data_IF_465326547911
#
_entry.id   IF_465326547911
#
_cell.length_a   1.000
_cell.length_b   1.000
_cell.length_c   1.000
_cell.angle_alpha   90.00
_cell.angle_beta   90.00
_cell.angle_gamma   90.00
#
_symmetry.space_group_name_H-M   'P 1'
#
loop_
_entity.id
_entity.type
_entity.pdbx_description
1 polymer ?
#
# COMPACT_ATOMS: atom_id res chain seq x y z
N UNK A 1 35.29 22.93 -18.64
CA UNK A 1 33.91 22.67 -19.17
C UNK A 1 33.16 22.69 -17.97
N UNK A 2 32.40 23.70 -18.14
CA UNK A 2 31.48 24.02 -16.99
C UNK A 2 30.42 23.28 -17.32
N UNK A 3 29.21 22.87 -16.28
CA UNK A 3 28.23 22.34 -17.07
C UNK A 3 27.25 23.46 -16.35
N UNK A 4 26.16 23.64 -17.28
CA UNK A 4 24.91 24.53 -17.18
C UNK A 4 23.70 23.85 -16.60
N UNK A 5 23.46 24.70 -15.20
CA UNK A 5 22.41 24.93 -14.31
C UNK A 5 21.50 25.80 -14.86
N UNK A 6 20.52 25.07 -15.53
CA UNK A 6 19.19 25.68 -15.71
C UNK A 6 18.49 26.22 -14.64
N UNK A 7 18.21 27.43 -13.93
CA UNK A 7 17.74 28.14 -13.24
C UNK A 7 16.05 28.11 -13.72
N UNK A 8 15.72 27.02 -12.31
CA UNK A 8 14.06 26.86 -12.49
C UNK A 8 13.08 27.94 -11.80
N UNK A 9 12.58 29.13 -12.33
CA UNK A 9 11.93 30.37 -12.17
C UNK A 9 10.74 30.02 -10.74
N UNK A 10 10.55 31.10 -9.43
CA UNK A 10 9.64 31.01 -8.75
C UNK A 10 8.33 31.30 -9.05
N UNK A 11 7.09 30.34 -9.22
CA UNK A 11 6.07 30.66 -9.26
C UNK A 11 5.25 31.40 -7.64
N UNK A 12 5.37 32.46 -8.01
CA UNK A 12 4.00 32.91 -6.64
C UNK A 12 2.64 33.52 -7.36
N UNK A 13 1.65 32.86 -6.64
CA UNK A 13 0.57 33.71 -6.42
C UNK A 13 -0.40 32.79 -5.85
N UNK A 14 -0.83 33.02 -4.37
CA UNK A 14 -1.75 33.83 -4.09
C UNK A 14 -2.85 33.06 -4.39
N UNK A 15 -3.70 32.34 -3.69
CA UNK A 15 -5.26 32.53 -3.18
C UNK A 15 -5.68 31.92 -2.08
N UNK A 16 -6.47 33.33 -1.01
CA UNK A 16 -6.74 33.16 -0.15
C UNK A 16 -8.03 32.69 -0.23
N UNK A 17 -8.18 31.81 0.81
CA UNK A 17 -9.79 30.95 0.93
C UNK A 17 -9.77 29.97 2.48
N UNK A 18 -9.86 31.10 3.36
CA UNK A 18 -10.69 30.31 4.54
C UNK A 18 -12.19 29.57 4.49
N UNK A 19 -12.65 28.74 4.67
CA UNK A 19 -13.60 28.05 4.60
C UNK A 19 -13.93 27.02 6.28
N UNK A 20 -14.58 27.20 7.06
CA UNK A 20 -14.58 27.18 8.55
C UNK A 20 -15.49 25.65 8.09
N UNK A 21 -14.92 24.82 8.30
CA UNK A 21 -15.84 23.47 7.75
C UNK A 21 -15.56 22.62 9.45
N UNK A 22 -16.60 22.78 10.01
CA UNK A 22 -16.80 22.46 11.77
C UNK A 22 -16.54 20.99 11.86
N UNK A 23 -15.45 20.92 12.52
CA UNK A 23 -14.82 19.25 13.34
C UNK A 23 -16.50 18.66 13.75
N UNK A 24 -16.57 17.36 12.57
CA UNK A 24 -17.57 16.35 12.85
C UNK A 24 -16.86 15.37 14.12
N UNK A 25 -16.20 15.30 14.50
CA UNK A 25 -15.88 13.80 15.05
C UNK A 25 -16.93 13.00 15.32
N UNK A 26 -17.05 12.24 14.24
CA UNK A 26 -17.69 10.70 14.59
C UNK A 26 -17.25 9.93 15.19
N UNK A 27 -16.67 9.53 16.38
CA UNK A 27 -16.52 8.49 16.86
C UNK A 27 -16.67 7.18 15.78
N UNK A 28 -15.98 6.42 15.88
CA UNK A 28 -15.71 5.28 15.40
C UNK A 28 -15.74 4.23 16.65
N UNK A 29 -17.33 4.52 16.87
CA UNK A 29 -17.70 3.47 18.05
C UNK A 29 -18.39 2.11 17.30
N UNK A 30 -17.50 1.39 16.38
CA UNK A 30 -17.90 0.18 16.34
C UNK A 30 -19.19 -0.73 17.08
N UNK A 31 -20.43 -1.09 16.50
CA UNK A 31 -21.05 -1.96 17.68
C UNK A 31 -20.21 -3.43 18.11
N UNK A 32 -19.69 -3.17 19.10
CA UNK A 32 -19.64 -4.31 19.76
C UNK A 32 -20.34 -5.54 19.56
N UNK A 33 -19.97 -6.56 18.68
CA UNK A 33 -20.55 -7.86 18.48
C UNK A 33 -20.21 -8.82 20.11
N UNK A 34 -21.33 -8.56 20.83
CA UNK A 34 -21.03 -9.81 21.85
C UNK A 34 -20.76 -10.96 21.69
N UNK A 35 -19.39 -11.30 21.78
CA UNK A 35 -18.95 -12.66 21.66
C UNK A 35 -19.04 -12.63 23.14
N UNK A 36 -19.70 -13.72 23.58
CA UNK A 36 -19.59 -14.16 24.94
C UNK A 36 -18.42 -14.94 25.61
N UNK A 37 -17.52 -14.15 26.17
CA UNK A 37 -16.45 -15.19 26.73
C UNK A 37 -16.62 -14.56 28.33
N UNK A 38 -16.90 -15.61 29.05
CA UNK A 38 -17.01 -15.43 30.50
C UNK A 38 -15.27 -15.61 30.73
N UNK A 39 -14.90 -14.47 31.47
CA UNK A 39 -13.40 -14.64 32.19
C UNK A 39 -13.94 -13.11 33.22
N UNK A 40 -13.60 -13.36 34.15
CA UNK A 40 -13.69 -12.07 34.88
C UNK A 40 -12.45 -11.83 35.51
N UNK A 41 -12.22 -10.95 34.82
CA UNK A 41 -10.92 -9.97 34.86
C UNK A 41 -11.07 -8.92 34.30
N UNK A 42 -11.60 -7.83 35.08
CA UNK A 42 -11.29 -6.62 34.80
C UNK A 42 -10.49 -5.68 34.77
N UNK A 43 -9.34 -5.89 34.19
CA UNK A 43 -7.90 -5.88 33.90
C UNK A 43 -8.61 -3.67 33.17
N UNK A 44 -7.69 -3.01 34.20
CA UNK A 44 -7.61 -1.17 34.28
C UNK A 44 -7.48 -0.91 32.51
N UNK A 45 -8.33 -0.32 31.92
CA UNK A 45 -8.28 -0.29 30.38
C UNK A 45 -8.03 1.29 30.27
N UNK A 46 -7.34 1.79 31.42
CA UNK A 46 -6.65 2.97 31.43
C UNK A 46 -5.21 3.26 30.89
N UNK A 47 -4.21 2.68 30.54
CA UNK A 47 -3.14 3.21 30.04
C UNK A 47 -3.45 2.76 28.47
N UNK A 48 -2.89 4.32 27.94
CA UNK A 48 -2.51 4.15 26.55
C UNK A 48 -1.52 2.94 26.09
N UNK A 49 -1.81 2.20 24.83
CA UNK A 49 -1.38 1.30 24.67
C UNK A 49 0.53 1.46 23.96
N UNK A 50 1.02 0.39 24.64
CA UNK A 50 2.56 1.34 24.75
C UNK A 50 3.38 1.12 23.04
N UNK A 51 3.15 2.38 22.70
CA UNK A 51 4.14 2.69 21.58
C UNK A 51 4.87 1.69 20.79
N UNK A 52 4.79 1.24 19.87
CA UNK A 52 5.27 0.24 18.69
C UNK A 52 7.07 0.55 18.37
N UNK A 53 7.27 1.52 18.37
CA UNK A 53 8.41 1.93 18.15
C UNK A 53 8.84 2.54 19.75
N UNK A 54 10.44 2.00 20.09
CA UNK A 54 10.67 2.46 21.17
C UNK A 54 12.29 3.63 21.44
N UNK A 55 12.16 4.74 21.11
CA UNK A 55 13.11 5.62 20.21
C UNK A 55 14.53 5.28 21.44
N UNK A 56 13.97 5.01 22.74
CA UNK A 56 15.44 4.74 24.03
C UNK A 56 15.52 3.41 24.21
N UNK A 57 14.91 2.07 23.76
CA UNK A 57 15.47 0.70 23.40
C UNK A 57 17.26 0.83 23.05
N UNK A 58 17.78 0.02 23.90
CA UNK A 58 19.37 -0.05 23.13
C UNK A 58 19.58 -0.09 21.93
N UNK A 59 20.41 -0.06 21.42
CA UNK A 59 20.39 -0.29 19.28
C UNK A 59 20.98 -1.76 19.68
N UNK A 60 19.98 -2.28 18.74
CA UNK A 60 19.39 -3.38 18.17
C UNK A 60 20.89 -3.68 16.78
N UNK A 61 21.03 -5.13 17.11
CA UNK A 61 22.85 -5.33 15.89
C UNK A 61 21.70 -5.56 14.55
N UNK A 62 22.04 -5.82 13.78
CA UNK A 62 21.64 -6.32 12.05
C UNK A 62 21.46 -7.38 12.56
N UNK A 63 20.27 -8.42 11.88
CA UNK A 63 19.96 -9.68 12.28
C UNK A 63 20.58 -10.62 11.40
N UNK A 64 21.25 -11.56 11.19
CA UNK A 64 21.52 -12.39 9.93
C UNK A 64 21.33 -12.62 8.66
N UNK A 65 19.53 -12.50 8.84
CA UNK A 65 18.95 -12.36 7.59
C UNK A 65 18.48 -11.35 7.17
N UNK A 66 19.00 -10.14 7.49
CA UNK A 66 18.36 -8.59 7.06
C UNK A 66 20.39 -8.21 6.50
N UNK A 67 21.53 -8.96 7.18
CA UNK A 67 22.79 -8.62 6.79
C UNK A 67 23.37 -8.16 5.18
N UNK A 68 23.07 -9.17 4.91
CA UNK A 68 23.26 -8.86 3.12
C UNK A 68 22.62 -7.24 2.67
N UNK A 69 20.90 -7.26 2.86
CA UNK A 69 20.46 -6.21 2.58
C UNK A 69 21.00 -4.64 3.17
N UNK A 70 21.54 -5.16 4.24
CA UNK A 70 21.98 -3.90 5.34
C UNK A 70 22.95 -3.14 4.49
N UNK A 71 24.17 -4.79 4.06
CA UNK A 71 25.19 -4.07 3.35
C UNK A 71 24.94 -3.15 2.15
N UNK A 72 24.22 -4.45 1.38
CA UNK A 72 23.72 -3.71 -0.05
C UNK A 72 22.88 -1.84 -0.07
N UNK A 73 22.20 -1.62 1.02
CA UNK A 73 22.30 -0.52 1.58
C UNK A 73 22.84 0.57 2.15
N UNK A 74 24.33 0.53 2.20
CA UNK A 74 24.99 1.02 2.36
C UNK A 74 25.24 1.15 4.46
N UNK A 75 24.30 0.36 5.26
CA UNK A 75 23.92 0.31 6.37
C UNK A 75 22.39 1.22 6.85
N UNK A 76 22.35 1.51 5.92
CA UNK A 76 21.15 2.54 6.07
C UNK A 76 19.72 1.84 6.53
N UNK A 77 19.22 0.90 7.36
CA UNK A 77 18.58 0.47 8.01
C UNK A 77 18.35 0.57 9.41
N UNK A 78 17.31 0.30 9.56
CA UNK A 78 16.28 0.69 11.26
C UNK A 78 15.36 -0.77 11.29
N UNK A 79 15.36 -1.53 12.24
CA UNK A 79 14.18 -2.18 12.65
C UNK A 79 13.10 -1.40 13.19
N UNK A 80 11.66 -1.68 12.91
CA UNK A 80 10.61 -0.90 13.44
C UNK A 80 9.99 -1.21 14.83
N UNK A 81 10.50 -1.63 15.15
CA UNK A 81 10.32 -1.56 16.84
C UNK A 81 11.01 -0.44 17.75
N UNK A 82 12.65 0.01 17.23
CA UNK A 82 13.55 0.45 18.35
C UNK A 82 14.75 1.12 16.97
N UNK A 83 15.75 1.11 17.87
CA UNK A 83 16.75 1.70 17.14
C UNK A 83 17.41 0.48 16.80
N UNK A 84 17.71 0.90 15.49
CA UNK A 84 19.19 0.32 14.83
C UNK A 84 20.80 1.29 14.50
N UNK A 85 21.75 0.12 13.89
CA UNK A 85 23.03 1.12 13.56
C UNK A 85 23.14 2.77 12.85
N UNK A 86 21.70 2.84 12.41
CA UNK A 86 22.09 4.19 11.64
C UNK A 86 20.87 5.03 12.48
N UNK A 87 21.73 6.38 12.83
CA UNK A 87 21.03 7.10 13.03
C UNK A 87 20.28 7.91 12.42
N UNK A 88 20.27 7.98 10.74
CA UNK A 88 19.19 8.62 9.90
C UNK A 88 18.10 7.70 9.66
N UNK A 89 18.25 6.49 9.63
CA UNK A 89 16.88 5.41 9.55
C UNK A 89 16.16 5.55 10.88
N UNK A 90 16.61 5.22 11.94
CA UNK A 90 16.30 5.32 13.15
C UNK A 90 15.24 6.56 12.72
N UNK A 91 15.99 8.08 12.82
CA UNK A 91 14.73 8.93 12.45
C UNK A 91 13.59 8.85 11.36
N UNK A 92 14.20 8.41 10.36
CA UNK A 92 12.70 8.10 9.16
C UNK A 92 11.71 7.43 9.85
N UNK A 93 12.01 5.84 10.24
CA UNK A 93 11.58 4.94 10.80
C UNK A 93 10.71 5.44 11.88
N UNK A 94 10.89 6.25 12.77
CA UNK A 94 10.29 6.76 14.03
C UNK A 94 9.24 7.86 13.48
N UNK A 95 9.61 8.48 12.27
CA UNK A 95 8.58 9.66 11.83
C UNK A 95 7.59 8.98 11.57
N UNK A 96 7.55 7.68 10.62
CA UNK A 96 6.86 6.88 9.62
C UNK A 96 5.82 5.80 10.81
N UNK A 97 6.46 5.81 12.09
CA UNK A 97 5.60 5.11 13.52
C UNK A 97 4.73 5.78 13.83
N UNK A 98 5.09 7.02 13.99
CA UNK A 98 4.02 8.15 14.52
C UNK A 98 3.11 8.14 14.07
N UNK A 99 2.96 8.20 12.38
CA UNK A 99 1.87 8.79 11.68
C UNK A 99 1.55 7.34 11.31
N UNK A 100 1.67 6.26 11.40
CA UNK A 100 0.75 5.02 11.24
C UNK A 100 0.28 4.67 12.66
N UNK A 101 0.41 5.07 13.75
CA UNK A 101 0.13 4.81 14.73
C UNK A 101 -1.09 5.47 15.09
N UNK A 102 -1.05 7.14 14.35
CA UNK A 102 -2.48 7.82 14.14
C UNK A 102 -3.86 6.93 13.37
N UNK A 103 -3.95 5.93 13.53
CA UNK A 103 -5.27 5.25 12.59
C UNK A 103 -5.15 4.03 13.14
N UNK A 104 -6.01 3.46 13.14
CA UNK A 104 -6.62 1.61 13.62
C UNK A 104 -5.60 1.06 12.50
N UNK A 105 -5.48 1.19 11.19
CA UNK A 105 -4.86 0.28 10.04
C UNK A 105 -3.33 0.41 10.15
N UNK A 106 -3.83 1.96 10.12
CA UNK A 106 -1.87 2.04 10.12
C UNK A 106 -1.05 1.44 11.22
N UNK A 107 -1.96 1.18 12.66
CA UNK A 107 -1.07 1.18 13.77
C UNK A 107 -0.90 -0.63 13.58
N UNK A 108 -2.22 -1.30 13.26
CA UNK A 108 -2.08 -2.62 13.02
C UNK A 108 -0.93 -3.17 11.97
N UNK A 109 -0.91 -2.55 10.87
CA UNK A 109 -0.04 -2.82 10.09
C UNK A 109 1.92 -2.57 10.34
N UNK A 110 2.11 -1.65 10.99
CA UNK A 110 2.73 -1.84 12.01
C UNK A 110 3.18 -2.86 13.12
N UNK A 111 1.93 -3.48 13.97
CA UNK A 111 1.91 -3.96 14.77
C UNK A 111 2.37 -5.92 14.32
N UNK A 112 1.88 -5.52 12.84
CA UNK A 112 2.30 -6.98 11.53
C UNK A 112 3.74 -6.79 11.65
N UNK A 113 3.95 -5.87 11.49
CA UNK A 113 5.52 -5.87 11.11
C UNK A 113 6.78 -5.98 12.24
N UNK A 114 6.54 -5.51 13.58
CA UNK A 114 7.01 -5.59 14.35
C UNK A 114 6.85 -7.05 14.65
N UNK A 115 5.76 -7.91 14.93
CA UNK A 115 5.60 -9.37 14.84
C UNK A 115 6.54 -10.05 13.87
N UNK A 116 6.88 -9.87 13.29
CA UNK A 116 7.38 -10.85 12.03
C UNK A 116 7.76 -12.26 12.32
N UNK A 117 7.92 -12.91 11.75
CA UNK A 117 8.59 -14.46 12.26
C UNK A 117 9.62 -14.10 12.20
N UNK A 118 10.74 -14.21 11.38
CA UNK A 118 12.18 -13.98 11.44
C UNK A 118 12.75 -13.10 12.53
N UNK A 119 11.88 -12.14 13.25
CA UNK A 119 12.22 -10.74 14.18
C UNK A 119 11.67 -9.83 13.24
N UNK A 120 11.40 -8.82 13.96
CA UNK A 120 10.85 -7.58 13.64
C UNK A 120 11.19 -7.17 12.29
N UNK A 121 10.76 -6.66 11.43
CA UNK A 121 10.64 -6.01 10.06
C UNK A 121 11.79 -5.06 10.20
N UNK A 122 13.04 -4.78 9.40
CA UNK A 122 14.04 -3.87 8.39
C UNK A 122 13.31 -2.74 7.86
N UNK A 123 13.28 -1.26 7.91
CA UNK A 123 12.98 -0.34 6.78
C UNK A 123 14.78 0.04 6.67
N UNK A 124 14.80 -0.39 5.32
CA UNK A 124 16.05 0.30 4.68
C UNK A 124 15.88 1.32 3.77
N UNK A 125 16.44 2.24 3.55
CA UNK A 125 17.03 3.56 2.79
C UNK A 125 17.92 3.46 1.54
N UNK A 126 17.49 3.90 0.21
CA UNK A 126 18.81 3.77 -0.71
C UNK A 126 18.29 4.85 -1.47
N UNK A 127 19.22 5.96 -2.07
CA UNK A 127 18.88 6.65 -2.96
C UNK A 127 19.31 5.99 -4.27
N UNK A 128 18.85 6.70 -5.51
CA UNK A 128 18.67 5.99 -6.94
C UNK A 128 17.71 5.05 -7.15
N UNK A 129 16.46 4.67 -6.28
CA UNK A 129 15.48 4.06 -7.00
C UNK A 129 14.92 4.59 -7.59
N UNK A 130 14.90 3.61 -9.22
CA UNK A 130 13.45 4.03 -9.92
C UNK A 130 12.46 3.64 -9.67
N UNK A 131 12.17 2.69 -8.35
CA UNK A 131 10.60 2.97 -7.56
C UNK A 131 10.42 3.65 -6.70
N UNK A 132 9.69 3.89 -6.21
CA UNK A 132 9.01 4.80 -4.36
C UNK A 132 9.77 3.97 -3.12
N UNK A 133 9.05 2.78 -3.77
CA UNK A 133 9.51 1.27 -2.36
C UNK A 133 9.42 0.07 -2.80
N UNK A 134 9.81 -1.05 -2.33
CA UNK A 134 9.39 -2.51 -2.47
C UNK A 134 9.67 -3.50 -1.28
N UNK A 135 9.05 -4.37 -1.26
CA UNK A 135 9.33 -5.25 -0.33
C UNK A 135 10.00 -6.29 -0.46
N UNK A 136 11.77 -7.00 0.37
CA UNK A 136 11.85 -8.03 0.07
C UNK A 136 11.21 -9.33 0.67
N UNK A 137 10.87 -10.32 0.02
CA UNK A 137 9.23 -11.16 0.43
C UNK A 137 10.90 -12.59 1.07
N UNK A 138 10.51 -13.32 2.19
CA UNK A 138 11.04 -13.68 3.06
C UNK A 138 12.68 -13.41 3.89
N UNK A 139 12.67 -11.95 3.86
CA UNK A 139 13.66 -10.62 4.66
C UNK A 139 13.07 -10.38 5.89
N UNK A 140 12.19 -10.10 5.71
CA UNK A 140 11.20 -8.79 6.53
C UNK A 140 11.98 -7.37 6.10
N UNK A 141 12.60 -6.72 4.82
CA UNK A 141 13.27 -6.03 5.00
C UNK A 141 12.26 -4.83 3.40
N UNK A 142 12.30 -3.89 3.89
CA UNK A 142 11.30 -2.94 3.30
C UNK A 142 12.30 -2.03 3.06
N UNK A 143 12.04 -1.31 1.65
CA UNK A 143 12.99 -0.66 1.02
C UNK A 143 12.57 0.65 0.61
N UNK A 144 12.74 2.37 0.82
CA UNK A 144 12.03 3.27 0.59
C UNK A 144 13.29 4.02 -0.52
N UNK A 145 12.98 4.71 -1.40
CA UNK A 145 13.81 5.69 -1.99
C UNK A 145 14.08 6.47 -1.17
N UNK A 146 15.30 7.10 -0.79
CA UNK A 146 15.77 8.13 -0.03
C UNK A 146 15.77 9.63 -0.52
N UNK A 147 15.65 9.66 -1.95
CA UNK A 147 15.74 11.02 -2.86
C UNK A 147 14.61 11.12 -2.87
N UNK A 148 13.00 10.53 -2.24
CA UNK A 148 11.59 11.03 -1.76
C UNK A 148 11.36 11.77 -1.28
N UNK A 149 10.34 12.99 -1.46
CA UNK A 149 9.81 13.19 0.10
C UNK A 149 9.48 12.48 0.77
N UNK A 150 9.26 12.91 1.94
CA UNK A 150 8.54 12.19 3.36
C UNK A 150 7.17 12.04 2.90
N UNK A 151 6.57 13.18 2.30
CA UNK A 151 5.15 12.55 1.89
C UNK A 151 4.74 11.59 0.88
N UNK A 152 5.67 11.06 0.25
CA UNK A 152 6.05 10.06 -0.28
C UNK A 152 6.16 8.65 0.27
N UNK A 153 7.31 8.57 0.83
CA UNK A 153 7.57 7.55 2.07
C UNK A 153 6.23 7.29 2.75
N UNK A 154 5.46 8.06 3.13
CA UNK A 154 4.31 8.27 4.26
C UNK A 154 2.88 7.40 3.05
N UNK A 155 3.31 7.96 1.96
CA UNK A 155 2.23 7.08 0.63
C UNK A 155 2.26 5.77 0.70
N UNK A 156 3.81 5.32 0.42
CA UNK A 156 4.31 4.09 0.12
C UNK A 156 4.20 2.88 1.30
N UNK A 157 4.31 3.28 2.07
CA UNK A 157 4.89 2.58 3.39
C UNK A 157 4.15 1.50 3.51
N UNK A 158 2.65 1.78 3.73
CA UNK A 158 1.05 1.08 3.77
C UNK A 158 1.23 -0.43 2.75
N UNK A 159 1.69 0.50 2.07
CA UNK A 159 1.71 -0.77 0.38
C UNK A 159 2.56 -1.65 1.03
N UNK A 160 3.85 -1.50 1.16
CA UNK A 160 4.74 -2.46 1.26
C UNK A 160 4.59 -3.30 2.86
N UNK A 161 4.24 -2.55 3.90
CA UNK A 161 4.05 -3.52 5.13
C UNK A 161 2.93 -3.79 5.11
N UNK A 162 1.77 -4.32 3.60
CA UNK A 162 0.70 -4.77 3.83
C UNK A 162 1.48 -6.04 2.80
N UNK A 163 2.11 -6.15 2.03
CA UNK A 163 3.26 -6.94 1.38
C UNK A 163 3.62 -8.05 2.35
N UNK A 164 4.28 -7.54 3.66
CA UNK A 164 4.80 -8.41 4.78
C UNK A 164 3.46 -9.40 5.21
N UNK A 165 2.66 -8.47 5.73
CA UNK A 165 1.32 -8.91 5.96
C UNK A 165 1.07 -10.41 5.14
N UNK A 166 1.01 -9.93 3.57
CA UNK A 166 0.39 -10.83 2.65
C UNK A 166 1.22 -12.29 2.64
N UNK A 167 3.04 -11.61 3.20
CA UNK A 167 3.55 -12.69 2.80
C UNK A 167 3.65 -14.01 4.54
N UNK A 168 3.30 -12.64 5.81
CA UNK A 168 2.90 -13.81 6.92
C UNK A 168 1.43 -14.84 7.03
N UNK A 169 0.60 -14.24 6.29
CA UNK A 169 -0.68 -15.25 5.29
C UNK A 169 -1.03 -15.88 4.23
N UNK A 170 0.87 -16.21 3.87
CA UNK A 170 0.77 -17.31 2.96
C UNK A 170 0.32 -16.77 1.62
N UNK A 171 0.42 -15.68 1.51
CA UNK A 171 0.10 -15.32 0.07
C UNK A 171 1.67 -14.92 -0.92
N UNK A 172 2.49 -16.74 -0.54
CA UNK A 172 3.64 -16.45 -1.37
C UNK A 172 3.23 -17.49 -2.47
N UNK A 173 3.86 -17.39 -3.93
CA UNK A 173 3.55 -18.17 -4.86
C UNK A 173 3.59 -19.75 -4.83
N UNK A 174 5.07 -19.93 -3.64
CA UNK A 174 5.95 -21.08 -3.28
C UNK A 174 4.66 -21.51 -2.10
N UNK A 175 4.26 -21.06 -1.64
CA UNK A 175 3.05 -21.58 -0.44
C UNK A 175 1.80 -21.56 -0.78
N UNK A 176 1.21 -21.67 -2.29
CA UNK A 176 0.15 -21.79 -2.58
C UNK A 176 0.51 -22.91 -3.92
N UNK A 177 1.38 -23.04 -3.74
CA UNK A 177 2.15 -24.19 -5.30
C UNK A 177 1.59 -24.04 -6.01
N UNK A 178 1.71 -22.49 -6.57
CA UNK A 178 2.01 -22.05 -7.99
C UNK A 178 2.99 -21.70 -8.71
N UNK A 179 3.21 -22.90 -9.06
CA UNK A 179 4.32 -23.21 -9.85
C UNK A 179 4.31 -22.50 -11.54
N UNK A 180 3.11 -22.51 -12.31
CA UNK A 180 3.49 -21.89 -13.46
C UNK A 180 3.51 -20.37 -13.62
N UNK A 181 4.09 -19.77 -14.50
CA UNK A 181 4.22 -18.51 -14.98
C UNK A 181 3.16 -17.53 -14.62
N UNK A 182 1.93 -17.96 -15.33
CA UNK A 182 1.34 -17.16 -15.72
C UNK A 182 -0.02 -17.14 -14.15
N UNK A 183 -0.06 -18.33 -13.15
CA UNK A 183 -0.49 -18.31 -11.81
C UNK A 183 0.45 -17.24 -10.69
N UNK A 184 1.52 -17.28 -11.24
CA UNK A 184 2.47 -16.56 -10.55
C UNK A 184 2.45 -15.19 -10.78
N UNK A 185 2.40 -15.03 -12.02
CA UNK A 185 1.65 -13.31 -12.31
C UNK A 185 0.49 -13.11 -12.15
N UNK A 186 -0.75 -13.68 -12.19
CA UNK A 186 -1.91 -13.34 -11.36
C UNK A 186 -2.35 -13.56 -9.83
N UNK A 187 -1.48 -14.01 -9.45
CA UNK A 187 -1.04 -13.84 -7.66
C UNK A 187 -0.40 -12.65 -7.51
N UNK A 188 0.67 -12.12 -8.17
CA UNK A 188 1.24 -11.29 -8.25
C UNK A 188 0.51 -9.68 -8.15
N UNK A 189 -0.52 -9.49 -9.51
CA UNK A 189 -1.08 -8.66 -9.86
C UNK A 189 -1.99 -8.19 -8.41
N UNK A 190 -2.65 -9.31 -8.06
CA UNK A 190 -4.03 -9.34 -7.24
C UNK A 190 -3.06 -8.91 -5.60
N UNK A 191 -1.93 -9.49 -5.39
CA UNK A 191 -1.46 -8.68 -4.24
C UNK A 191 -0.63 -7.60 -4.43
N UNK A 192 -0.66 -6.98 -5.58
CA UNK A 192 -0.62 -5.63 -6.05
C UNK A 192 -1.96 -4.67 -5.47
N UNK A 193 -2.85 -5.17 -6.08
CA UNK A 193 -4.27 -4.61 -6.19
C UNK A 193 -4.44 -4.12 -4.75
N UNK A 194 -3.98 -5.54 -3.95
CA UNK A 194 -4.92 -5.52 -2.39
C UNK A 194 -3.87 -4.67 -1.49
N UNK A 195 -2.37 -4.70 -2.01
CA UNK A 195 -1.58 -4.04 -1.19
C UNK A 195 -1.86 -2.17 -1.19
N UNK A 196 -2.34 -2.16 -2.78
CA UNK A 196 -3.00 -0.58 -3.72
C UNK A 196 -4.37 -0.15 -2.16
N UNK A 197 -5.05 -1.12 -1.95
CA UNK A 197 -6.24 -0.65 -1.90
C UNK A 197 -6.00 -0.63 -0.50
N UNK A 198 -5.10 -1.35 0.55
CA UNK A 198 -5.40 -1.47 2.13
C UNK A 198 -4.36 0.34 2.31
N UNK A 199 -3.03 0.69 1.43
CA UNK A 199 -2.75 1.81 1.43
C UNK A 199 -3.56 2.83 1.15
N UNK A 200 -4.42 2.53 0.29
CA UNK A 200 -5.74 3.70 -0.02
C UNK A 200 -6.81 3.92 1.28
N UNK A 201 -6.77 3.08 1.82
CA UNK A 201 -7.71 2.87 3.29
C UNK A 201 -6.77 3.49 3.93
N UNK A 202 -5.85 3.07 4.59
CA UNK A 202 -4.61 3.80 5.61
C UNK A 202 -4.58 5.40 5.44
N UNK A 203 -3.97 5.64 3.99
CA UNK A 203 -4.27 6.64 3.60
C UNK A 203 -5.31 8.01 4.06
N UNK A 204 -6.80 7.38 3.70
CA UNK A 204 -7.43 7.78 3.81
C UNK A 204 -7.87 8.38 5.15
N UNK A 205 -7.98 6.84 6.26
CA UNK A 205 -7.75 7.78 7.41
C UNK A 205 -6.63 8.17 8.07
N UNK A 206 -5.66 8.34 7.63
CA UNK A 206 -4.53 9.24 7.81
C UNK A 206 -5.01 10.58 7.70
N UNK A 207 -5.68 11.15 6.59
CA UNK A 207 -6.26 12.67 6.36
C UNK A 207 -7.73 12.58 6.94
N UNK A 208 -8.32 11.52 7.07
CA UNK A 208 -9.65 12.19 8.10
C UNK A 208 -8.83 12.26 9.55
N UNK A 209 -7.99 11.83 10.31
CA UNK A 209 -7.16 12.04 11.41
C UNK A 209 -6.39 13.28 11.32
N UNK A 210 -6.24 14.36 9.86
CA UNK A 210 -5.56 15.51 10.08
C UNK A 210 -4.30 15.27 9.71
N UNK A 211 -3.80 14.57 8.84
CA UNK A 211 -2.52 14.36 8.54
C UNK A 211 -2.38 13.56 6.81
N UNK A 212 -2.86 14.93 5.84
CA UNK A 212 -3.42 14.70 4.85
C UNK A 212 -2.22 14.55 3.79
N UNK A 213 -1.22 14.28 4.36
CA UNK A 213 0.55 15.21 3.78
C UNK A 213 0.75 13.35 2.76
N UNK A 214 0.59 11.82 3.09
CA UNK A 214 0.69 10.89 2.06
C UNK A 214 -0.46 10.78 1.31
N UNK A 215 -1.98 11.13 1.61
CA UNK A 215 -2.77 11.00 0.71
C UNK A 215 -3.01 11.96 -0.53
N UNK A 216 -2.27 13.12 -0.31
CA UNK A 216 -2.12 14.17 -1.14
C UNK A 216 -0.88 13.81 -2.00
N UNK A 217 0.47 13.29 -1.55
CA UNK A 217 1.34 12.61 -2.46
C UNK A 217 0.54 11.80 -3.39
N UNK A 218 0.32 10.77 -2.77
CA UNK A 218 -0.87 9.09 -3.19
C UNK A 218 -1.11 9.95 -4.49
N UNK A 219 -1.73 11.48 -4.52
CA UNK A 219 -2.78 11.80 -5.46
C UNK A 219 -2.04 13.05 -6.36
N UNK A 220 -0.80 13.13 -6.12
CA UNK A 220 -0.33 13.89 -7.18
C UNK A 220 1.09 13.43 -7.02
N UNK A 221 1.19 12.35 -7.39
CA UNK A 221 3.09 11.95 -7.30
C UNK A 221 3.40 12.29 -8.67
N UNK A 222 4.48 12.57 -8.59
CA UNK A 222 5.40 13.05 -9.73
C UNK A 222 6.44 11.83 -10.38
N UNK A 223 6.86 10.80 -9.36
CA UNK A 223 8.07 9.91 -10.66
C UNK A 223 6.58 8.60 -11.22
N UNK A 224 5.60 9.54 -11.81
CA UNK A 224 4.60 8.88 -12.45
C UNK A 224 4.93 8.72 -14.26
N UNK A 225 5.02 8.34 -14.72
CA UNK A 225 5.68 8.01 -16.87
C UNK A 225 5.10 9.22 -16.92
N UNK A 226 5.75 9.72 -17.91
CA UNK A 226 4.85 11.32 -18.53
C UNK A 226 3.45 10.58 -19.22
N UNK A 227 3.43 9.82 -19.58
CA UNK A 227 2.41 9.10 -20.39
C UNK A 227 0.97 8.21 -19.80
N UNK A 228 1.91 8.32 -18.01
CA UNK A 228 0.57 7.96 -17.39
C UNK A 228 0.33 9.15 -16.38
N UNK A 229 -0.90 9.55 -16.48
CA UNK A 229 -1.65 10.59 -16.00
C UNK A 229 -2.10 10.08 -14.74
N UNK A 230 -0.85 10.51 -13.91
CA UNK A 230 -0.51 9.95 -11.98
C UNK A 230 -1.47 8.63 -11.80
N UNK A 231 -0.28 7.73 -11.79
CA UNK A 231 -0.45 6.23 -11.80
C UNK A 231 -1.27 5.79 -10.27
N UNK A 232 -1.66 6.40 -9.55
CA UNK A 232 -2.38 5.81 -8.34
C UNK A 232 -3.80 6.77 -8.39
N UNK A 233 -3.77 7.80 -8.08
CA UNK A 233 -4.74 9.46 -8.14
C UNK A 233 -6.24 8.57 -8.99
N UNK A 234 -6.14 7.75 -9.87
CA UNK A 234 -7.61 7.45 -9.91
C UNK A 234 -8.02 6.57 -8.84
N UNK A 235 -7.25 5.63 -8.23
CA UNK A 235 -7.35 4.60 -7.11
C UNK A 235 -8.23 5.38 -6.19
N UNK A 236 -7.14 6.26 -5.65
CA UNK A 236 -7.71 7.27 -4.54
C UNK A 236 -8.62 8.11 -5.22
N UNK A 237 -9.18 8.83 -5.71
CA UNK A 237 -10.44 9.25 -6.28
C UNK A 237 -11.52 8.65 -6.29
N UNK A 238 -11.45 7.34 -6.83
CA UNK A 238 -12.54 6.30 -6.46
C UNK A 238 -13.04 5.43 -5.52
N UNK A 239 -11.80 5.43 -4.81
CA UNK A 239 -12.19 5.77 -2.99
C UNK A 239 -12.89 6.50 -2.04
N UNK A 240 -12.57 7.89 -2.58
CA UNK A 240 -12.80 8.68 -2.17
C UNK A 240 -14.16 9.09 -2.62
N UNK A 241 -14.67 8.95 -3.64
CA UNK A 241 -15.73 8.64 -4.25
C UNK A 241 -17.07 7.76 -3.34
N UNK A 242 -16.68 6.62 -3.38
CA UNK A 242 -17.27 5.96 -2.93
C UNK A 242 -17.61 6.01 -1.46
N UNK A 243 -16.44 6.37 -0.65
CA UNK A 243 -16.41 6.85 0.61
C UNK A 243 -17.29 7.54 1.19
N UNK A 244 -17.36 8.95 -0.01
CA UNK A 244 -18.16 10.15 0.42
C UNK A 244 -19.54 10.04 0.39
N UNK A 245 -19.65 8.87 -0.84
CA UNK A 245 -21.32 8.80 -1.20
C UNK A 245 -22.11 7.91 0.23
N UNK A 246 -21.46 7.04 0.53
CA UNK A 246 -21.64 6.29 1.57
C UNK A 246 -20.17 5.94 2.24
N UNK A 247 -21.09 6.62 3.76
CA UNK A 247 -20.16 6.42 5.02
C UNK A 247 -19.68 5.04 5.64
N UNK A 248 -20.75 3.87 5.38
CA UNK A 248 -20.39 2.72 5.68
C UNK A 248 -19.92 2.05 4.66
N UNK A 249 -19.29 2.40 3.79
CA UNK A 249 -18.62 1.86 2.56
C UNK A 249 -17.13 1.82 3.07
N UNK A 250 -16.34 2.70 4.21
CA UNK A 250 -15.02 2.20 4.48
C UNK A 250 -15.29 0.68 6.02
N UNK A 251 -16.41 0.55 6.37
CA UNK A 251 -16.36 -0.40 7.74
C UNK A 251 -17.01 -1.41 7.03
N UNK A 252 -17.61 -1.62 5.77
CA UNK A 252 -18.05 -3.10 4.80
C UNK A 252 -17.25 -3.13 3.85
N UNK A 253 -16.11 -2.39 3.72
CA UNK A 253 -15.22 -2.75 2.36
C UNK A 253 -15.66 -2.60 1.05
N UNK A 254 -16.81 -1.86 1.05
CA UNK A 254 -17.00 -1.53 -0.40
C UNK A 254 -16.22 -0.15 -0.95
N UNK A 255 -15.57 0.45 -0.15
CA UNK A 255 -14.42 1.59 -0.70
C UNK A 255 -13.16 1.08 -1.11
N UNK A 256 -13.05 -0.02 -0.43
CA UNK A 256 -12.18 -0.89 -0.59
C UNK A 256 -11.58 -1.81 -1.90
N UNK A 257 -12.74 -2.38 -1.44
CA UNK A 257 -13.55 -3.20 -3.16
C UNK A 257 -13.37 -2.00 -4.59
N UNK A 258 -13.51 -0.94 -4.18
CA UNK A 258 -13.63 -0.19 -5.32
C UNK A 258 -12.37 0.52 -5.56
N UNK A 259 -10.95 0.44 -4.71
CA UNK A 259 -9.58 0.97 -5.15
C UNK A 259 -9.09 -0.35 -5.88
N UNK A 260 -9.26 -1.52 -5.76
CA UNK A 260 -8.85 -2.88 -5.68
C UNK A 260 -9.16 -2.77 -7.13
N UNK A 261 -10.63 -2.66 -7.59
CA UNK A 261 -11.03 -2.83 -9.17
C UNK A 261 -10.03 -1.54 -9.72
N UNK A 262 -10.69 -0.22 -9.36
CA UNK A 262 -9.53 0.59 -10.21
C UNK A 262 -8.01 0.36 -10.41
N UNK A 263 -7.73 -0.48 -9.57
CA UNK A 263 -6.16 -1.02 -9.76
C UNK A 263 -5.72 -1.64 -11.26
N UNK A 264 -6.96 -2.30 -11.38
CA UNK A 264 -7.14 -3.50 -12.86
C UNK A 264 -7.13 -2.83 -13.43
N UNK A 265 -8.06 -1.90 -13.64
CA UNK A 265 -8.68 -0.96 -14.64
C UNK A 265 -7.43 0.29 -14.87
N UNK A 266 -5.86 0.42 -15.14
CA UNK A 266 -5.19 0.87 -14.97
C UNK A 266 -3.96 -0.31 -15.66
N UNK A 267 -4.23 0.11 -17.37
CA UNK A 267 -3.81 -0.91 -18.23
C UNK A 267 -2.62 -0.55 -18.32
N UNK A 268 -1.81 1.03 -17.86
CA UNK A 268 -0.33 1.27 -18.43
C UNK A 268 0.55 0.46 -17.07
N UNK A 269 -0.47 0.67 -15.69
CA UNK A 269 0.47 0.16 -14.82
C UNK A 269 0.35 -1.79 -14.82
N UNK A 270 -0.92 -2.50 -15.32
CA UNK A 270 -0.67 -3.67 -15.37
C UNK A 270 0.17 -4.27 -16.42
N UNK A 271 0.17 -3.27 -17.74
CA UNK A 271 1.39 -3.69 -18.65
C UNK A 271 2.83 -2.99 -17.84
N UNK A 272 3.12 -2.19 -17.35
CA UNK A 272 4.29 -1.94 -16.73
C UNK A 272 4.52 -3.56 -15.78
N UNK A 273 3.54 -4.19 -14.85
CA UNK A 273 3.78 -5.79 -14.10
C UNK A 273 4.08 -6.91 -15.08
N UNK A 274 3.15 -6.72 -16.05
CA UNK A 274 3.44 -7.72 -16.88
C UNK A 274 4.88 -7.75 -17.74
N UNK A 275 5.23 -6.69 -18.33
CA UNK A 275 6.67 -6.58 -18.70
C UNK A 275 7.95 -6.56 -17.85
N UNK A 276 7.61 -6.41 -16.72
CA UNK A 276 8.55 -6.80 -15.63
C UNK A 276 8.59 -8.40 -14.90
N UNK A 277 7.64 -9.04 -15.31
CA UNK A 277 7.08 -10.34 -14.84
C UNK A 277 7.23 -11.33 -16.38
N UNK A 278 7.71 -11.13 -17.17
CA UNK A 278 7.75 -11.58 -18.95
C UNK A 278 9.28 -11.22 -19.24
N UNK A 279 9.79 -10.07 -18.74
CA UNK A 279 10.84 -9.29 -19.41
C UNK A 279 10.76 -8.29 -20.81
N UNK A 280 11.63 -7.84 -21.47
CA UNK A 280 11.60 -7.41 -22.47
C UNK A 280 10.73 -8.35 -23.47
N UNK A 281 10.72 -9.41 -23.73
CA UNK A 281 10.72 -11.03 -24.44
C UNK A 281 9.11 -11.12 -24.59
N UNK A 282 8.13 -10.19 -23.51
CA UNK A 282 6.68 -10.29 -23.58
C UNK A 282 6.02 -9.25 -24.60
N UNK A 283 6.83 -8.71 -25.00
CA UNK A 283 6.25 -7.89 -26.16
C UNK A 283 5.55 -8.96 -27.04
N UNK A 284 3.92 -8.80 -27.02
CA UNK A 284 2.83 -9.60 -27.87
C UNK A 284 2.45 -10.24 -27.52
N UNK A 285 1.82 -10.25 -25.81
CA UNK A 285 0.36 -10.71 -25.53
C UNK A 285 -0.27 -9.67 -25.03
N UNK A 286 -1.08 -9.13 -26.29
CA UNK A 286 -1.66 -7.85 -25.98
C UNK A 286 -2.71 -8.59 -25.30
N UNK A 287 -3.21 -8.27 -23.85
CA UNK A 287 -4.48 -7.94 -23.62
C UNK A 287 -5.55 -6.63 -24.22
N UNK A 288 -6.40 -6.95 -24.77
CA UNK A 288 -6.96 -6.34 -25.16
C UNK A 288 -7.24 -5.31 -24.83
N UNK A 289 -7.78 -4.08 -25.01
CA UNK A 289 -8.33 -2.93 -24.61
C UNK A 289 -9.63 -2.82 -24.44
N UNK A 290 -10.31 -3.13 -22.90
CA UNK A 290 -11.23 -2.58 -22.60
C UNK A 290 -12.77 -3.13 -22.33
N UNK A 291 -13.55 -3.62 -21.27
CA UNK A 291 -15.00 -3.48 -21.14
C UNK A 291 -15.12 -4.84 -21.06
N UNK A 292 -14.62 -5.99 -21.62
CA UNK A 292 -14.29 -7.34 -21.45
C UNK A 292 -13.50 -7.77 -20.35
N UNK A 293 -13.71 -8.58 -19.08
CA UNK A 293 -13.13 -9.29 -18.64
C UNK A 293 -12.84 -10.43 -19.21
N UNK A 294 -13.29 -10.78 -20.35
CA UNK A 294 -12.81 -12.04 -21.49
C UNK A 294 -11.78 -11.42 -22.03
N UNK A 295 -10.98 -10.71 -21.69
CA UNK A 295 -9.85 -10.20 -22.32
C UNK A 295 -8.66 -10.57 -21.38
N UNK A 296 -8.33 -10.58 -19.97
CA UNK A 296 -8.05 -11.20 -19.06
C UNK A 296 -8.16 -12.25 -19.27
N UNK A 297 -7.05 -13.69 -18.80
CA UNK A 297 -7.51 -15.00 -18.27
C UNK A 297 -8.47 -14.52 -16.97
N UNK A 298 -9.46 -14.73 -16.69
CA UNK A 298 -9.76 -14.51 -15.43
C UNK A 298 -9.30 -16.09 -14.74
N UNK A 299 -8.03 -15.99 -13.61
CA UNK A 299 -7.62 -17.14 -13.42
C UNK A 299 -8.65 -18.50 -12.94
N UNK A 300 -8.32 -19.46 -12.88
CA UNK A 300 -9.08 -20.94 -12.41
C UNK A 300 -10.15 -20.30 -11.07
N UNK A 301 -10.73 -21.19 -11.62
CA UNK A 301 -11.77 -21.65 -9.75
C UNK A 301 -10.23 -21.63 -8.63
N UNK A 302 -9.24 -22.27 -8.47
CA UNK A 302 -8.28 -22.81 -7.80
C UNK A 302 -7.48 -21.46 -7.78
N UNK A 303 -7.39 -20.67 -8.43
CA UNK A 303 -7.00 -19.22 -8.01
C UNK A 303 -8.11 -18.72 -7.10
N UNK A 304 -8.97 -18.39 -7.94
CA UNK A 304 -10.00 -17.22 -6.68
C UNK A 304 -10.08 -18.15 -5.59
N UNK A 305 -9.85 -19.49 -5.21
CA UNK A 305 -9.97 -20.17 -4.32
C UNK A 305 -8.40 -19.44 -3.29
N UNK A 306 -7.50 -19.66 -3.64
CA UNK A 306 -6.11 -19.26 -3.42
C UNK A 306 -6.42 -17.75 -2.67
N UNK A 307 -7.11 -16.87 -3.70
CA UNK A 307 -6.89 -15.66 -3.03
C UNK A 307 -7.90 -15.61 -2.47
N UNK A 308 -8.92 -15.62 -1.93
CA UNK A 308 -9.63 -15.91 -0.80
C UNK A 308 -9.09 -15.00 0.43
N UNK A 309 -9.67 -14.24 1.26
CA UNK A 309 -9.56 -13.90 2.12
C UNK A 309 -8.01 -13.21 2.51
N UNK A 310 -7.46 -12.71 0.85
CA UNK A 310 -6.38 -12.00 0.47
C UNK A 310 -6.65 -10.44 0.86
N UNK A 311 -8.10 -10.17 0.64
CA UNK A 311 -8.85 -8.70 1.29
C UNK A 311 -8.87 -8.59 2.72
N UNK A 312 -8.74 -9.54 3.90
CA UNK A 312 -9.18 -9.75 5.19
C UNK A 312 -8.50 -8.56 5.38
N UNK A 313 -9.14 -7.30 6.84
CA UNK A 313 -9.12 -6.02 6.94
C UNK A 313 -8.86 -6.58 8.46
N UNK A 314 -7.65 -6.93 9.19
CA UNK A 314 -8.33 -7.32 10.58
C UNK A 314 -8.43 -6.71 11.81
N UNK A 315 -8.68 -5.10 11.76
CA UNK A 315 -8.95 -3.98 12.70
C UNK A 315 -10.28 -3.76 12.44
N UNK A 316 -11.06 -4.05 11.45
CA UNK A 316 -12.79 -4.28 10.79
C UNK A 316 -13.08 -5.05 10.78
N UNK A 317 -12.62 -6.79 10.63
CA UNK A 317 -13.18 -7.57 11.00
C UNK A 317 -14.06 -8.30 9.14
N UNK A 318 -13.46 -7.14 8.27
CA UNK A 318 -14.19 -7.63 6.97
C UNK A 318 -13.18 -8.02 6.14
N UNK A 319 -13.76 -8.97 5.18
CA UNK A 319 -12.97 -9.21 3.86
C UNK A 319 -13.61 -8.49 2.82
N UNK A 320 -12.77 -7.22 2.09
CA UNK A 320 -13.61 -6.44 0.88
C UNK A 320 -13.31 -7.65 -0.44
N UNK A 321 -12.75 -8.61 0.03
CA UNK A 321 -12.10 -9.27 -1.55
C UNK A 321 -13.45 -11.19 -0.99
N UNK A 322 -14.08 -10.84 0.25
CA UNK A 322 -14.69 -11.69 0.31
C UNK A 322 -15.82 -12.18 -0.90
N UNK A 323 -15.79 -13.82 -0.85
CA UNK A 323 -16.59 -13.95 -1.73
C UNK A 323 -15.84 -14.56 -2.95
N UNK A 324 -16.65 -14.67 -4.19
CA UNK A 324 -16.17 -14.80 -5.46
C UNK A 324 -15.19 -13.72 -6.24
N UNK A 325 -14.16 -13.69 -6.01
CA UNK A 325 -12.59 -13.06 -6.21
C UNK A 325 -13.16 -12.92 -8.15
N UNK A 326 -13.58 -14.13 -9.05
CA UNK A 326 -13.88 -14.17 -10.22
C UNK A 326 -14.74 -13.21 -10.52
N UNK A 327 -15.59 -13.11 -9.64
CA UNK A 327 -16.88 -12.34 -9.97
C UNK A 327 -16.58 -10.92 -9.83
N UNK A 328 -15.63 -10.55 -8.28
CA UNK A 328 -15.19 -9.47 -8.23
C UNK A 328 -14.66 -8.65 -9.38
N UNK A 329 -13.89 -9.16 -10.37
CA UNK A 329 -12.81 -8.71 -11.08
C UNK A 329 -13.67 -8.67 -12.57
N UNK A 330 -14.73 -10.09 -12.57
CA UNK A 330 -16.16 -9.33 -13.53
C UNK A 330 -16.87 -7.93 -13.65
N UNK A 331 -16.12 -7.52 -12.95
CA UNK A 331 -17.27 -6.25 -12.54
C UNK A 331 -16.79 -4.92 -13.03
N UNK A 332 -17.11 -4.10 -14.18
CA UNK A 332 -16.60 -2.77 -14.81
C UNK A 332 -15.80 -2.17 -13.45
N UNK A 333 -14.87 -1.59 -13.55
CA UNK A 333 -14.29 -0.83 -12.51
C UNK A 333 -15.00 0.71 -12.55
N UNK A 334 -15.07 1.59 -11.71
CA UNK A 334 -15.89 3.19 -11.58
C UNK A 334 -15.34 4.12 -12.29
N UNK A 335 -14.33 3.68 -12.77
CA UNK A 335 -13.39 4.59 -13.80
C UNK A 335 -13.78 4.33 -15.15
N UNK A 336 -14.68 4.77 -16.09
CA UNK A 336 -15.05 4.24 -17.70
C UNK A 336 -13.96 5.87 -18.41
N UNK A 337 -12.74 5.01 -17.87
CA UNK A 337 -11.73 6.47 -18.60
C UNK A 337 -11.18 5.86 -19.53
N UNK A 338 -11.40 6.32 -20.87
CA UNK A 338 -11.28 5.56 -21.87
C UNK A 338 -10.04 6.52 -21.96
N UNK A 339 -8.86 5.38 -21.63
CA UNK A 339 -7.37 5.87 -22.55
C UNK A 339 -7.55 5.24 -23.84
N UNK A 340 -8.08 6.16 -24.92
CA UNK A 340 -7.58 6.26 -26.22
C UNK A 340 -8.00 7.84 -26.07
N UNK A 341 -7.29 8.73 -26.39
CA UNK A 341 -7.46 9.82 -27.06
C UNK A 341 -7.28 9.36 -28.39
N UNK A 342 -7.91 9.40 -29.28
CA UNK A 342 -8.10 9.19 -30.86
C UNK A 342 -6.56 9.11 -31.17
N UNK A 343 -6.30 8.08 -31.90
CA UNK A 343 -5.29 7.91 -32.62
C UNK A 343 -5.83 8.34 -34.14
N UNK A 344 -5.12 9.67 -34.56
CA UNK A 344 -5.55 9.64 -36.02
C UNK A 344 -5.21 8.96 -37.20
N UNK A 345 -5.26 7.75 -36.65
CA UNK A 345 -5.01 6.94 -38.05
C UNK A 345 -5.04 7.82 -39.14
N UNK A 346 -4.12 7.35 -40.10
CA UNK A 346 -4.65 7.01 -41.47
C UNK A 346 -3.80 5.85 -41.66
#
# INVERSE_FOLDING_TARGET
MTPHFRKVRPWRNLITGLSTSTALLLALSAPANDIRANDTGANDISAPPAPLYNPSAPIQSVPAHVADHAQKFDGLCAPVTGPGPSHYANRRVHALNTLMEKTPLGRHAWEQAAGYEKGPAWICFTPSSDMYAFYYTGAGVLVLNSDLPEAEHIAAIPHELRHLEQERRGFTADALGMTDTEARLHLQLAKEADAEAFATLTLWEQKQAGYPAGWDAHNNTAMCPETMNNCYAMISKTFEAVATADPNAITDGTAARAAFREWYADLELMDRYERHHYGYMGRGRHFSPRGSLSSHSVPTDDFAKAVTGLGFIAPYGFDYLGGDVAKILKQPAHSTKIYYRDDPSP
#
